data_IF_677815549208
#
_entry.id   IF_677815549208
#
_cell.length_a   1.000
_cell.length_b   1.000
_cell.length_c   1.000
_cell.angle_alpha   90.00
_cell.angle_beta   90.00
_cell.angle_gamma   90.00
#
_symmetry.space_group_name_H-M   'P 1'
#
loop_
_entity.id
_entity.type
_entity.pdbx_description
1 polymer ?
#
# COMPACT_ATOMS: atom_id res chain seq x y z
N UNK A 1 12.23 -17.82 -7.56
CA UNK A 1 12.47 -16.44 -7.41
C UNK A 1 11.18 -16.01 -7.61
N UNK A 2 9.82 -16.17 -6.91
CA UNK A 2 8.94 -16.28 -7.27
C UNK A 2 7.28 -15.22 -5.80
N UNK A 3 8.14 -14.14 -5.39
CA UNK A 3 7.62 -13.47 -3.93
C UNK A 3 7.25 -12.10 -4.75
N UNK A 4 8.36 -11.07 -5.51
CA UNK A 4 8.44 -10.01 -5.41
C UNK A 4 6.99 -9.70 -6.35
N UNK A 5 6.77 -10.31 -7.36
CA UNK A 5 5.76 -10.18 -8.38
C UNK A 5 4.12 -10.00 -7.37
N UNK A 6 4.22 -11.54 -6.48
CA UNK A 6 3.17 -11.11 -5.55
C UNK A 6 2.95 -10.31 -4.73
N UNK A 7 4.02 -9.63 -4.42
CA UNK A 7 4.19 -8.06 -3.23
C UNK A 7 3.73 -6.91 -4.16
N UNK A 8 4.10 -6.84 -5.27
CA UNK A 8 3.65 -5.88 -5.83
C UNK A 8 1.93 -5.89 -6.47
N UNK A 9 1.80 -7.56 -7.23
CA UNK A 9 0.21 -7.87 -7.16
C UNK A 9 -0.57 -6.96 -5.90
N UNK A 10 -0.34 -7.60 -4.82
CA UNK A 10 -0.88 -7.20 -3.17
C UNK A 10 -1.31 -5.25 -3.26
N UNK A 11 0.12 -5.37 -3.13
CA UNK A 11 0.16 -3.49 -3.22
C UNK A 11 -0.86 -2.89 -4.00
N UNK A 12 -0.87 -3.25 -5.42
CA UNK A 12 -2.16 -2.26 -6.36
C UNK A 12 -3.31 -3.17 -6.04
N UNK A 13 -3.51 -4.41 -5.62
CA UNK A 13 -5.07 -4.70 -5.37
C UNK A 13 -5.46 -4.38 -3.75
N UNK A 14 -4.43 -4.07 -2.99
CA UNK A 14 -4.88 -3.20 -1.77
C UNK A 14 -4.93 -1.61 -1.80
N UNK A 15 -3.98 -0.99 -2.88
CA UNK A 15 -4.25 0.58 -3.16
C UNK A 15 -5.19 0.78 -4.43
N UNK A 16 -6.17 -0.03 -4.94
CA UNK A 16 -6.67 -0.06 -5.63
C UNK A 16 -8.35 -0.37 -4.85
N UNK A 17 -8.09 -1.17 -3.85
CA UNK A 17 -9.12 -1.55 -3.07
C UNK A 17 -9.85 -0.06 -2.20
N UNK A 18 -8.48 0.29 -1.55
CA UNK A 18 -8.32 1.94 -0.54
C UNK A 18 -8.77 3.14 -2.04
N UNK A 19 -8.32 2.77 -3.19
CA UNK A 19 -9.09 4.13 -3.72
C UNK A 19 -10.33 4.14 -3.92
N UNK A 20 -10.73 3.14 -4.34
CA UNK A 20 -12.21 2.42 -4.71
C UNK A 20 -13.35 2.58 -3.37
N UNK A 21 -12.60 2.03 -2.35
CA UNK A 21 -13.39 2.15 -1.15
C UNK A 21 -13.25 2.74 -0.22
N UNK A 22 -11.85 3.67 0.19
CA UNK A 22 -11.45 4.14 1.03
C UNK A 22 -10.88 5.73 0.71
N UNK A 23 -11.50 6.51 -0.09
CA UNK A 23 -11.08 7.38 -1.04
C UNK A 23 -10.43 8.49 0.02
N UNK A 24 -11.04 8.57 0.71
CA UNK A 24 -10.16 9.58 1.95
C UNK A 24 -8.65 9.27 2.82
N UNK A 25 -8.57 7.59 2.75
CA UNK A 25 -7.45 7.55 2.88
C UNK A 25 -6.65 7.46 1.60
N UNK A 26 -6.92 7.33 0.06
CA UNK A 26 -6.15 7.56 -0.41
C UNK A 26 -5.33 9.07 -0.76
N UNK A 27 -6.28 10.26 -0.42
CA UNK A 27 -6.02 11.48 -0.34
C UNK A 27 -4.60 11.98 0.53
N UNK A 28 -4.97 10.86 1.72
CA UNK A 28 -3.74 10.31 2.40
C UNK A 28 -2.22 10.52 2.09
N UNK A 29 -2.73 9.65 1.07
CA UNK A 29 -1.59 8.53 0.43
C UNK A 29 -0.98 9.52 -0.72
N UNK A 30 -1.52 10.46 -1.53
CA UNK A 30 -1.35 11.42 -2.32
C UNK A 30 -0.77 12.43 -1.57
N UNK A 31 -0.86 13.04 -0.88
CA UNK A 31 0.07 13.99 0.26
C UNK A 31 1.01 13.50 0.84
N UNK A 32 1.28 12.14 1.41
CA UNK A 32 2.82 11.78 1.44
C UNK A 32 2.49 10.38 0.10
N UNK A 33 3.62 10.74 -1.09
CA UNK A 33 3.93 9.79 -1.97
C UNK A 33 5.09 9.21 -1.49
N UNK A 34 5.00 8.54 -0.78
CA UNK A 34 5.92 7.13 -0.51
C UNK A 34 6.19 6.89 -1.56
N UNK A 35 7.55 7.26 -2.41
CA UNK A 35 7.59 6.62 -3.37
C UNK A 35 6.95 5.15 -3.90
N UNK A 36 6.12 5.21 -4.63
CA UNK A 36 6.22 4.04 -5.90
C UNK A 36 7.43 4.70 -6.91
N UNK A 37 8.02 3.55 -6.23
CA UNK A 37 9.46 3.73 -7.17
C UNK A 37 8.93 3.48 -8.21
N UNK A 38 9.81 4.96 -9.18
CA UNK A 38 9.16 4.58 -10.90
C UNK A 38 10.35 4.13 -11.45
N UNK A 39 9.72 3.01 -12.38
CA UNK A 39 10.51 1.89 -12.62
C UNK A 39 12.15 2.40 -12.89
N UNK A 40 13.17 3.20 -12.59
CA UNK A 40 14.09 4.02 -12.56
C UNK A 40 15.28 3.20 -11.53
N UNK A 41 14.54 3.13 -10.21
CA UNK A 41 15.40 2.57 -9.27
C UNK A 41 15.32 1.21 -9.02
N UNK A 42 16.35 0.59 -9.79
CA UNK A 42 16.63 -1.10 -9.42
C UNK A 42 16.98 -1.48 -8.12
N UNK A 43 17.16 -0.65 -7.33
CA UNK A 43 17.50 -1.37 -6.16
C UNK A 43 16.36 -1.11 -5.34
N UNK A 44 14.69 -1.23 -5.95
CA UNK A 44 14.01 -1.91 -4.89
C UNK A 44 14.14 -3.19 -4.08
N UNK A 45 14.82 -2.97 -3.04
CA UNK A 45 15.20 -3.83 -1.83
C UNK A 45 13.48 -4.43 -1.75
N UNK A 46 13.33 -5.84 -1.61
CA UNK A 46 12.32 -6.84 -1.85
C UNK A 46 11.52 -6.23 -0.50
N UNK A 47 12.53 -5.97 0.68
CA UNK A 47 12.40 -5.32 2.09
C UNK A 47 11.42 -4.09 1.70
N UNK A 48 11.75 -3.20 1.17
CA UNK A 48 10.46 -2.00 1.05
C UNK A 48 9.23 -2.24 0.35
N UNK A 49 9.41 -3.51 -0.13
CA UNK A 49 8.37 -3.26 -0.66
C UNK A 49 7.07 -4.02 -0.30
N UNK A 50 7.54 -4.96 0.80
CA UNK A 50 7.06 -5.65 1.94
C UNK A 50 6.82 -4.67 3.05
N UNK A 51 7.51 -3.78 3.59
CA UNK A 51 7.49 -2.96 4.23
C UNK A 51 6.57 -2.09 4.05
N UNK A 52 5.93 -1.10 2.31
CA UNK A 52 5.61 -0.69 1.98
C UNK A 52 3.65 -1.65 1.91
N UNK A 53 3.89 -2.66 1.98
CA UNK A 53 2.66 -3.59 1.52
C UNK A 53 2.00 -3.85 3.00
N UNK A 54 3.40 -3.85 4.35
CA UNK A 54 2.84 -4.27 5.40
C UNK A 54 2.02 -2.76 6.14
N UNK A 55 3.10 -1.57 5.45
CA UNK A 55 2.25 -0.33 6.48
C UNK A 55 0.68 -0.18 5.29
N UNK A 56 0.45 -0.64 4.25
CA UNK A 56 -0.54 -0.13 3.50
C UNK A 56 -1.80 -1.30 4.47
N UNK A 57 -1.47 -2.46 4.88
CA UNK A 57 -2.61 -3.13 5.26
C UNK A 57 -2.75 -2.57 7.05
N UNK A 58 -1.38 -2.06 7.71
CA UNK A 58 -1.90 -1.57 9.04
C UNK A 58 -2.59 -0.07 8.76
N UNK A 59 -2.64 0.50 7.77
CA UNK A 59 -3.27 1.82 7.68
C UNK A 59 -5.13 1.27 7.31
N UNK A 60 -4.65 0.08 7.00
CA UNK A 60 -6.32 -0.22 6.20
C UNK A 60 -6.92 -0.68 7.80
N UNK A 61 -6.30 -1.92 8.18
CA UNK A 61 -6.62 -2.38 9.52
C UNK A 61 -7.02 -1.28 10.59
N UNK A 62 -6.14 -0.07 10.90
CA UNK A 62 -6.53 0.78 11.86
C UNK A 62 -7.81 1.38 11.58
N UNK A 63 -8.20 1.51 10.21
CA UNK A 63 -9.31 2.26 9.30
C UNK A 63 -10.26 1.43 9.23
N UNK A 64 -10.39 0.39 9.08
CA UNK A 64 -11.45 -0.64 9.52
C UNK A 64 -11.81 -1.11 11.23
N UNK A 65 -11.00 -0.45 11.83
CA UNK A 65 -11.39 -1.07 13.75
C UNK A 65 -11.78 0.39 13.73
N UNK A 66 -11.03 1.30 13.29
CA UNK A 66 -11.99 2.75 14.03
C UNK A 66 -13.32 2.88 13.26
N UNK A 67 -13.25 2.42 12.15
CA UNK A 67 -14.82 2.60 12.08
C UNK A 67 -16.12 1.34 12.09
N UNK A 68 -15.32 0.35 12.57
CA UNK A 68 -15.80 -0.95 12.93
C UNK A 68 -16.52 -0.56 14.72
N UNK A 69 -15.64 0.52 15.07
CA UNK A 69 -16.16 1.06 16.43
C UNK A 69 -17.32 1.81 16.60
N UNK A 70 -17.72 2.08 15.41
CA UNK A 70 -18.97 2.98 15.77
C UNK A 70 -20.72 2.29 15.25
#
# INVERSE_FOLDING_TARGET
MRNLQKVLKEITELTFEIKKNYPELYQFLEENPLAIPSENNLEINKKVMQDYLESLKLLLAHHKETHSLK
#
